data_IF_828844989166
#
_entry.id   IF_828844989166
#
_cell.length_a   1.000
_cell.length_b   1.000
_cell.length_c   1.000
_cell.angle_alpha   90.00
_cell.angle_beta   90.00
_cell.angle_gamma   90.00
#
_symmetry.space_group_name_H-M   'P 1'
#
loop_
_entity.id
_entity.type
_entity.pdbx_description
1 polymer ?
#
# COMPACT_ATOMS: atom_id res chain seq x y z
N UNK A 1 2.14 22.69 5.02
CA UNK A 1 2.47 20.86 4.59
C UNK A 1 3.47 21.15 3.49
N UNK A 2 4.35 20.77 3.94
CA UNK A 2 5.44 20.06 2.37
C UNK A 2 4.80 18.77 2.07
N UNK A 3 4.76 19.28 0.68
CA UNK A 3 4.29 18.46 -0.32
C UNK A 3 5.21 17.55 -0.30
N UNK A 4 5.63 16.05 0.07
CA UNK A 4 6.53 15.23 0.31
C UNK A 4 7.58 14.84 -0.73
N UNK A 5 8.23 14.76 -0.34
CA UNK A 5 9.76 14.13 -1.57
C UNK A 5 9.64 12.53 -1.93
N UNK A 6 8.63 12.02 -0.95
CA UNK A 6 8.58 10.84 -1.27
C UNK A 6 8.06 10.29 -2.21
N UNK A 7 8.55 9.19 -3.26
CA UNK A 7 7.75 8.61 -4.01
C UNK A 7 6.83 7.78 -3.36
N UNK A 8 5.70 7.37 -3.65
CA UNK A 8 4.54 6.35 -3.18
C UNK A 8 4.28 5.00 -4.02
N UNK A 9 4.04 3.81 -4.02
CA UNK A 9 4.16 2.53 -5.06
C UNK A 9 3.17 2.10 -4.52
N UNK A 10 1.91 1.96 -5.41
CA UNK A 10 0.53 1.23 -4.49
C UNK A 10 0.85 -0.48 -5.78
N UNK A 11 1.30 -1.26 -4.89
CA UNK A 11 1.05 -2.85 -5.46
C UNK A 11 0.03 -3.47 -5.10
N UNK A 12 -0.80 -3.21 -6.79
CA UNK A 12 -2.17 -3.61 -7.09
C UNK A 12 -1.95 -5.20 -8.20
N UNK A 13 -0.83 -5.65 -8.36
CA UNK A 13 -1.19 -6.86 -9.52
C UNK A 13 -1.12 -8.09 -8.29
N UNK A 14 -1.54 -8.30 -7.35
CA UNK A 14 -2.19 -9.63 -6.95
C UNK A 14 -3.29 -10.08 -7.34
N UNK A 15 -3.30 -11.51 -6.87
CA UNK A 15 -4.26 -12.16 -7.78
C UNK A 15 -5.53 -12.41 -6.82
N UNK A 16 -5.55 -11.93 -5.58
CA UNK A 16 -6.80 -12.29 -4.82
C UNK A 16 -7.21 -13.72 -4.95
N UNK A 17 -6.45 -14.45 -4.64
CA UNK A 17 -6.86 -15.91 -4.62
C UNK A 17 -7.86 -15.91 -3.58
N UNK A 18 -7.92 -15.82 -2.66
CA UNK A 18 -8.49 -16.09 -1.19
C UNK A 18 -10.34 -15.21 -1.40
N UNK A 19 -10.29 -14.00 -2.52
CA UNK A 19 -11.84 -13.57 -3.16
C UNK A 19 -12.40 -14.14 -4.34
N UNK A 20 -10.89 -14.56 -5.19
CA UNK A 20 -11.21 -15.06 -6.53
C UNK A 20 -11.35 -13.95 -7.29
N UNK A 21 -10.84 -12.72 -7.29
CA UNK A 21 -10.95 -11.27 -7.61
C UNK A 21 -9.54 -10.20 -7.54
N UNK A 22 -8.93 -10.75 -8.50
CA UNK A 22 -7.67 -9.86 -8.69
C UNK A 22 -7.36 -8.51 -8.67
N UNK A 23 -8.61 -7.88 -8.60
CA UNK A 23 -9.52 -6.10 -8.20
C UNK A 23 -9.70 -6.02 -7.17
N UNK A 24 -9.45 -6.93 -6.07
CA UNK A 24 -10.06 -7.00 -4.58
C UNK A 24 -9.54 -5.21 -4.27
N UNK A 25 -9.14 -4.27 -4.71
CA UNK A 25 -8.65 -3.39 -4.32
C UNK A 25 -9.74 -2.33 -4.94
N UNK A 26 -10.69 -3.00 -5.87
CA UNK A 26 -11.77 -1.81 -6.46
C UNK A 26 -12.92 -2.18 -5.29
N UNK A 27 -13.32 -3.19 -4.67
CA UNK A 27 -14.06 -3.39 -3.72
C UNK A 27 -14.37 -1.96 -2.66
N UNK A 28 -15.74 -1.70 -2.83
CA UNK A 28 -16.27 -0.61 -1.97
C UNK A 28 -16.06 -0.87 -0.16
N UNK A 29 -15.33 -0.05 0.66
CA UNK A 29 -15.26 -0.55 1.92
C UNK A 29 -15.83 1.37 2.53
N UNK A 30 -16.93 1.23 2.71
CA UNK A 30 -18.01 2.66 3.02
C UNK A 30 -17.88 3.71 2.14
N UNK A 31 -18.62 2.98 0.62
CA UNK A 31 -18.93 3.83 -0.36
C UNK A 31 -17.75 3.93 -1.28
N UNK A 32 -16.60 3.47 -1.03
CA UNK A 32 -15.49 4.11 -1.88
C UNK A 32 -14.39 3.14 -2.24
N UNK A 33 -14.05 2.85 -3.37
CA UNK A 33 -13.19 1.78 -3.82
C UNK A 33 -11.77 2.09 -2.27
N UNK A 34 -11.21 0.86 -2.70
CA UNK A 34 -10.42 0.90 -1.39
C UNK A 34 -9.09 1.67 -2.56
N UNK A 35 -8.50 1.18 -3.40
CA UNK A 35 -7.49 1.76 -4.08
C UNK A 35 -8.08 3.63 -3.64
N UNK A 36 -9.23 4.17 -4.25
CA UNK A 36 -9.49 5.30 -3.99
C UNK A 36 -9.26 5.69 -2.72
N UNK A 37 -9.32 5.70 -1.91
CA UNK A 37 -9.60 5.91 -0.67
C UNK A 37 -7.47 5.92 -0.27
N UNK A 38 -7.11 5.14 -0.76
CA UNK A 38 -5.38 5.20 -0.83
C UNK A 38 -5.08 6.10 -1.79
N UNK A 39 -5.36 6.33 -2.93
CA UNK A 39 -5.15 7.47 -3.88
C UNK A 39 -4.94 8.87 -3.18
N UNK A 40 -6.25 8.77 -2.54
CA UNK A 40 -6.67 10.32 -1.45
C UNK A 40 -5.72 10.51 -0.70
N UNK A 41 -5.52 9.40 0.91
CA UNK A 41 -4.44 9.79 1.42
C UNK A 41 -3.27 9.74 0.96
N UNK A 42 -2.70 9.42 -0.24
CA UNK A 42 -1.33 9.32 -0.61
C UNK A 42 -0.81 10.70 -1.42
N UNK A 43 -2.09 11.48 -1.79
CA UNK A 43 -1.82 12.70 -2.26
C UNK A 43 -1.45 13.74 -1.97
N UNK A 44 -1.82 13.75 -0.83
CA UNK A 44 -1.46 14.80 -0.19
C UNK A 44 0.44 14.28 0.95
N UNK A 45 0.85 13.56 0.84
CA UNK A 45 1.64 13.10 1.40
C UNK A 45 3.02 12.79 0.66
N UNK A 46 2.71 12.39 -1.10
CA UNK A 46 3.79 12.02 -1.73
C UNK A 46 4.01 12.94 -2.86
N UNK A 47 4.64 12.83 -3.59
CA UNK A 47 5.24 13.96 -4.77
C UNK A 47 4.93 13.11 -6.28
N UNK A 48 4.71 11.76 -6.03
CA UNK A 48 4.45 11.01 -7.51
C UNK A 48 4.18 9.79 -6.67
N UNK A 49 3.06 9.46 -7.44
CA UNK A 49 2.17 7.74 -6.81
C UNK A 49 2.53 7.38 -8.02
N UNK A 50 2.71 5.64 -8.07
CA UNK A 50 2.93 4.89 -9.12
C UNK A 50 2.14 3.59 -8.62
N UNK A 51 1.20 3.34 -9.36
CA UNK A 51 0.19 1.72 -9.45
C UNK A 51 0.95 1.17 -10.45
N UNK A 52 1.26 0.25 -9.65
CA UNK A 52 1.85 -1.21 -10.14
C UNK A 52 0.79 -2.52 -10.30
N UNK A 53 0.52 -3.00 -11.91
CA UNK A 53 -0.54 -3.53 -12.12
C UNK A 53 0.42 -4.96 -12.76
N UNK A 54 -0.87 -5.96 -12.96
CA UNK A 54 -0.14 -6.67 -13.98
C UNK A 54 -1.42 -7.18 -14.72
N UNK A 55 -0.38 -7.77 -16.09
CA UNK A 55 -1.44 -8.29 -16.92
C UNK A 55 -3.45 -8.20 -15.96
N UNK A 56 -3.26 -9.10 -15.24
CA UNK A 56 -4.66 -9.35 -15.05
C UNK A 56 -5.63 -8.01 -14.41
N UNK A 57 -4.69 -6.91 -13.87
CA UNK A 57 -5.09 -5.48 -13.34
C UNK A 57 -5.13 -4.42 -13.96
N UNK A 58 -4.75 -5.07 -15.56
CA UNK A 58 -4.27 -3.83 -15.94
C UNK A 58 -5.28 -3.15 -16.83
N UNK A 59 -6.34 -3.87 -17.27
CA UNK A 59 -7.54 -3.18 -17.14
C UNK A 59 -8.17 -1.69 -16.51
N UNK A 60 -7.73 -1.89 -15.71
CA UNK A 60 -8.37 -0.22 -14.19
C UNK A 60 -6.96 0.71 -14.95
N UNK A 61 -6.22 0.86 -15.70
CA UNK A 61 -5.31 1.56 -15.36
C UNK A 61 -6.02 2.76 -16.28
N UNK A 62 -6.57 3.21 -17.37
CA UNK A 62 -7.37 3.90 -17.90
C UNK A 62 -8.44 4.81 -16.99
N UNK A 63 -9.00 4.37 -16.27
CA UNK A 63 -9.93 5.12 -15.29
C UNK A 63 -9.35 5.16 -14.24
N UNK A 64 -7.70 4.86 -13.84
CA UNK A 64 -7.08 5.64 -12.54
C UNK A 64 -6.48 6.74 -13.07
N UNK A 65 -5.98 6.60 -14.40
CA UNK A 65 -5.40 7.82 -14.71
C UNK A 65 -6.07 8.56 -15.20
N UNK A 66 -7.51 8.50 -15.47
CA UNK A 66 -8.48 9.50 -15.74
C UNK A 66 -8.78 10.19 -14.61
N UNK A 67 -9.00 9.81 -13.77
CA UNK A 67 -9.55 10.08 -12.38
C UNK A 67 -8.59 10.76 -11.66
N UNK A 68 -7.08 10.24 -11.59
CA UNK A 68 -6.15 10.59 -10.22
C UNK A 68 -5.02 10.98 -11.21
N UNK A 69 -3.97 11.93 -10.36
CA UNK A 69 -3.13 12.27 -10.99
C UNK A 69 -1.72 11.01 -10.35
N UNK A 70 -2.24 9.79 -11.16
CA UNK A 70 -1.15 8.99 -10.66
C UNK A 70 -0.40 8.11 -12.41
N UNK A 71 1.13 7.73 -11.82
CA UNK A 71 1.34 7.04 -13.28
C UNK A 71 1.05 5.18 -12.97
N UNK A 72 0.34 4.83 -14.10
CA UNK A 72 0.27 3.39 -13.59
C UNK A 72 1.44 2.61 -15.06
N UNK A 73 2.05 1.01 -13.95
CA UNK A 73 3.45 1.20 -14.74
C UNK A 73 2.49 -0.77 -14.66
N UNK A 74 2.98 -1.51 -15.97
CA UNK A 74 2.57 -2.92 -15.65
C UNK A 74 3.74 -3.70 -15.59
N UNK A 75 4.14 -4.95 -14.39
CA UNK A 75 4.86 -5.60 -14.75
C UNK A 75 4.43 -6.92 -14.60
N UNK A 76 5.79 -7.68 -14.80
CA UNK A 76 5.17 -9.08 -15.15
C UNK A 76 4.26 -10.13 -14.07
N UNK A 77 4.38 -9.58 -12.84
CA UNK A 77 3.38 -10.75 -11.87
C UNK A 77 3.30 -11.74 -11.43
N UNK A 78 4.72 -12.22 -11.31
CA UNK A 78 5.26 -13.99 -11.71
C UNK A 78 5.78 -13.58 -9.83
N UNK A 79 6.33 -12.88 -9.60
CA UNK A 79 6.71 -13.14 -7.97
C UNK A 79 6.36 -11.18 -7.56
N UNK A 80 6.11 -11.26 -6.19
CA UNK A 80 5.91 -10.28 -5.63
C UNK A 80 7.37 -9.37 -5.96
N UNK A 81 7.89 -10.29 -4.68
CA UNK A 81 10.02 -9.74 -4.51
C UNK A 81 9.91 -9.43 -5.98
N UNK A 82 10.09 -9.75 -7.03
CA UNK A 82 10.47 -9.70 -8.32
C UNK A 82 9.84 -8.52 -8.63
N UNK A 83 8.93 -8.13 -8.90
CA UNK A 83 8.07 -6.92 -9.08
C UNK A 83 8.38 -5.51 -7.84
N UNK A 84 8.24 -5.87 -7.06
CA UNK A 84 9.47 -5.12 -5.99
C UNK A 84 10.58 -4.36 -6.10
N UNK A 85 11.37 -5.33 -6.04
CA UNK A 85 12.86 -5.48 -6.64
C UNK A 85 13.21 -4.53 -7.85
N UNK A 86 12.36 -4.78 -9.06
CA UNK A 86 12.43 -4.14 -10.40
C UNK A 86 12.06 -2.14 -9.83
N UNK A 87 10.73 -2.07 -9.29
CA UNK A 87 10.21 -1.01 -9.05
C UNK A 87 11.08 -0.49 -8.04
N UNK A 88 11.76 -0.75 -6.91
CA UNK A 88 12.39 0.00 -5.89
C UNK A 88 13.76 0.24 -6.51
N UNK A 89 14.50 -0.69 -7.61
CA UNK A 89 15.66 -0.26 -8.37
C UNK A 89 15.52 1.24 -9.28
N UNK A 90 14.16 1.24 -9.68
CA UNK A 90 13.94 2.54 -10.57
C UNK A 90 13.65 3.88 -10.02
N UNK A 91 13.41 3.66 -8.65
CA UNK A 91 12.68 4.65 -7.64
C UNK A 91 13.96 5.82 -6.65
N UNK A 92 13.62 7.00 -6.56
CA UNK A 92 14.19 7.45 -5.63
C UNK A 92 13.86 6.75 -4.41
N UNK A 93 15.02 7.36 -3.30
CA UNK A 93 14.54 6.84 -2.06
C UNK A 93 14.52 7.98 -1.09
N UNK A 94 13.99 8.41 0.23
CA UNK A 94 12.61 7.10 0.58
C UNK A 94 11.94 6.68 -0.40
N UNK A 95 11.31 5.74 -0.19
CA UNK A 95 9.97 5.17 -1.34
C UNK A 95 9.18 4.69 -0.14
N UNK A 96 7.86 4.86 -0.50
CA UNK A 96 6.56 4.15 0.27
C UNK A 96 6.16 3.45 -0.22
N UNK A 97 5.81 2.17 0.15
CA UNK A 97 5.45 0.89 -0.66
C UNK A 97 4.02 0.40 0.10
N UNK A 98 2.74 0.49 -0.32
CA UNK A 98 1.71 0.02 -0.05
C UNK A 98 0.87 -0.91 -1.05
N UNK A 99 0.69 -2.01 -0.42
CA UNK A 99 -0.96 -2.97 -0.94
C UNK A 99 -1.73 -2.42 -1.42
N UNK A 100 -2.61 -2.52 -2.42
CA UNK A 100 -3.33 -2.22 -3.03
C UNK A 100 -4.57 -2.80 -1.80
N UNK A 101 -4.65 -3.31 -1.43
CA UNK A 101 -5.95 -4.46 -0.52
C UNK A 101 -5.48 -3.52 0.81
N UNK A 102 -5.01 -2.72 1.48
CA UNK A 102 -4.83 -2.45 2.90
C UNK A 102 -6.07 -1.43 2.57
N UNK A 103 -6.87 -1.33 4.00
CA UNK A 103 -7.68 0.18 4.54
C UNK A 103 -6.78 0.62 5.60
N UNK A 104 -6.76 2.09 5.79
CA UNK A 104 -6.00 2.11 7.08
C UNK A 104 -6.74 3.63 7.70
N UNK A 105 -7.04 4.25 8.86
CA UNK A 105 -6.86 5.67 8.98
C UNK A 105 -5.50 6.18 8.51
N UNK A 106 -6.13 7.80 8.26
CA UNK A 106 -5.22 8.44 7.75
C UNK A 106 -3.77 9.10 8.89
N UNK A 107 -4.40 9.25 10.05
CA UNK A 107 -3.28 8.92 11.72
C UNK A 107 -2.51 7.90 11.43
N UNK A 108 -3.10 6.60 11.18
CA UNK A 108 -1.77 5.89 11.21
C UNK A 108 -1.10 6.10 9.87
N UNK A 109 -1.31 6.08 8.62
CA UNK A 109 -0.60 6.12 7.60
C UNK A 109 0.51 7.41 7.79
N UNK A 110 0.24 8.54 8.76
CA UNK A 110 0.92 10.16 8.75
C UNK A 110 1.92 9.25 10.21
N UNK A 111 1.38 9.36 11.01
CA UNK A 111 2.59 8.36 12.29
C UNK A 111 3.27 7.67 11.71
N UNK A 112 3.25 6.88 10.77
CA UNK A 112 3.40 5.67 10.29
C UNK A 112 5.02 6.41 9.51
N UNK A 113 5.00 7.26 8.73
CA UNK A 113 6.01 7.67 7.63
C UNK A 113 6.42 8.41 8.37
N UNK A 114 6.14 9.56 9.46
CA UNK A 114 6.72 10.50 10.13
C UNK A 114 7.95 9.54 11.45
N UNK A 115 7.69 8.28 11.78
CA UNK A 115 8.17 7.44 12.54
C UNK A 115 9.31 6.63 11.67
N UNK A 116 9.12 6.21 10.31
CA UNK A 116 9.62 5.66 9.70
C UNK A 116 10.97 6.37 8.91
N UNK A 117 10.68 7.74 8.76
CA UNK A 117 12.06 8.26 8.10
C UNK A 117 12.76 9.15 9.17
N UNK A 118 12.36 9.04 10.61
CA UNK A 118 13.46 9.15 11.77
C UNK A 118 14.43 8.16 11.72
N UNK A 119 13.96 6.81 11.29
CA UNK A 119 14.65 5.85 11.34
C UNK A 119 15.85 5.67 10.75
N UNK A 120 17.17 4.88 11.03
CA UNK A 120 18.16 4.91 10.07
C UNK A 120 18.64 3.65 9.58
N UNK A 121 17.34 2.92 9.36
CA UNK A 121 17.45 1.43 9.04
C UNK A 121 17.17 1.64 7.76
N UNK A 122 17.46 0.65 6.70
CA UNK A 122 17.22 0.36 5.20
C UNK A 122 15.86 0.43 5.01
N UNK A 123 14.78 -0.68 5.48
CA UNK A 123 13.66 -0.90 5.28
C UNK A 123 12.64 -0.94 6.79
N UNK A 124 11.54 -0.61 6.67
CA UNK A 124 10.74 0.00 8.02
C UNK A 124 9.01 -0.66 7.46
N UNK A 125 8.72 -2.11 8.23
CA UNK A 125 7.62 -2.21 7.57
C UNK A 125 6.77 -2.10 9.05
N UNK A 126 5.19 -1.80 8.25
CA UNK A 126 4.57 -1.96 9.70
C UNK A 126 3.95 -3.32 10.04
N UNK A 127 3.93 -3.38 11.72
CA UNK A 127 3.16 -4.83 12.12
C UNK A 127 1.54 -4.20 12.41
N UNK A 128 0.80 -5.37 12.94
CA UNK A 128 -0.58 -5.60 13.89
C UNK A 128 -0.14 -6.69 14.30
N UNK A 129 -1.02 -6.30 15.93
CA UNK A 129 -1.07 -7.94 16.48
C UNK A 129 -2.43 -8.34 15.92
N UNK A 130 -2.32 -9.77 15.42
CA UNK A 130 -3.47 -10.52 14.87
C UNK A 130 -3.18 -11.47 15.10
N UNK A 131 -4.31 -12.07 15.95
CA UNK A 131 -4.62 -13.69 16.96
C UNK A 131 -3.53 -13.71 17.60
N UNK A 132 -2.92 -12.32 18.86
CA UNK A 132 -1.60 -12.72 19.42
C UNK A 132 -0.34 -12.71 18.87
N UNK A 133 -0.51 -12.82 17.86
CA UNK A 133 0.75 -12.87 16.80
C UNK A 133 1.27 -11.52 15.78
N UNK A 134 2.45 -10.91 15.88
CA UNK A 134 2.67 -9.87 14.88
C UNK A 134 2.53 -10.34 13.51
N UNK A 135 2.15 -9.97 12.81
CA UNK A 135 1.57 -9.75 11.22
C UNK A 135 2.11 -8.74 10.14
N UNK A 136 3.07 -8.43 9.78
CA UNK A 136 2.85 -7.60 8.58
C UNK A 136 1.79 -7.35 8.27
N UNK A 137 1.47 -5.83 8.09
CA UNK A 137 0.68 -5.19 6.63
C UNK A 137 1.44 -4.59 5.58
N UNK A 138 0.89 -4.92 4.34
CA UNK A 138 1.94 -4.73 3.24
C UNK A 138 2.28 -2.86 3.56
N UNK A 139 2.06 -2.14 4.71
CA UNK A 139 2.80 -0.81 4.30
C UNK A 139 4.45 -0.66 5.22
N UNK A 140 5.63 -0.41 3.84
CA UNK A 140 6.63 -0.49 4.29
C UNK A 140 7.71 0.79 3.93
N UNK A 141 8.56 1.49 4.16
CA UNK A 141 9.31 2.57 3.72
C UNK A 141 10.94 1.93 3.79
N UNK A 142 11.12 2.22 2.48
CA UNK A 142 12.27 1.68 2.13
C UNK A 142 13.35 2.84 1.54
N UNK A 143 14.44 2.78 2.52
CA UNK A 143 15.54 3.97 2.37
C UNK A 143 16.42 3.07 1.36
N UNK A 144 16.74 1.97 1.26
CA UNK A 144 17.39 1.54 -0.05
C UNK A 144 16.66 0.54 -0.41
N UNK A 145 17.25 -0.25 -1.30
CA UNK A 145 16.54 -1.52 -2.08
C UNK A 145 16.32 -2.66 -1.46
N UNK A 146 16.67 -3.12 -0.28
CA UNK A 146 17.26 -3.80 0.63
C UNK A 146 17.99 -3.46 1.81
N UNK A 147 18.32 -4.76 2.61
CA UNK A 147 19.44 -4.17 3.69
C UNK A 147 18.58 -4.84 5.39
N UNK A 148 19.08 -4.06 6.25
CA UNK A 148 18.41 -4.16 7.45
C UNK A 148 17.41 -4.15 7.49
N UNK A 149 16.40 -4.82 8.09
CA UNK A 149 15.21 -4.68 8.11
C UNK A 149 14.39 -4.55 9.35
N UNK A 150 13.66 -3.43 10.01
CA UNK A 150 12.74 -3.39 11.17
C UNK A 150 11.44 -3.79 10.83
N UNK A 151 10.81 -3.93 11.97
CA UNK A 151 9.14 -3.62 12.20
C UNK A 151 8.73 -2.85 12.88
N UNK A 152 7.77 -1.75 12.70
CA UNK A 152 6.95 -1.02 13.99
C UNK A 152 5.10 -1.67 13.98
N UNK A 153 5.16 -1.65 14.90
CA UNK A 153 4.18 -2.14 15.68
C UNK A 153 3.00 -0.76 15.32
N UNK A 154 2.03 -0.58 14.17
CA UNK A 154 0.80 0.39 14.27
C UNK A 154 -0.19 -0.23 15.17
N UNK A 155 -1.25 0.20 15.19
CA UNK A 155 -2.66 -0.05 15.79
C UNK A 155 -3.46 -1.06 14.82
N UNK A 156 -3.76 -1.98 15.38
CA UNK A 156 -4.37 -3.00 14.86
C UNK A 156 -5.83 -2.42 14.48
N UNK A 157 -6.14 -1.59 15.25
CA UNK A 157 -7.73 -1.01 14.64
C UNK A 157 -7.64 0.24 13.71
N UNK A 158 -6.35 0.63 13.26
CA UNK A 158 -6.65 1.47 12.57
C UNK A 158 -5.65 0.82 11.30
N UNK A 159 -5.10 -0.24 10.86
CA UNK A 159 -4.86 -1.01 9.51
C UNK A 159 -5.35 -2.00 9.39
N UNK A 160 -6.17 -2.73 8.42
CA UNK A 160 -6.65 -3.95 7.93
C UNK A 160 -6.34 -4.06 6.14
N UNK A 161 -5.27 -5.13 6.26
CA UNK A 161 -5.48 -6.10 5.00
C UNK A 161 -6.55 -6.93 4.29
N UNK A 162 -7.09 -6.66 3.44
CA UNK A 162 -8.62 -7.29 3.07
C UNK A 162 -8.12 -8.50 2.42
N UNK A 163 -7.95 -9.29 2.65
CA UNK A 163 -8.04 -10.99 1.94
C UNK A 163 -9.24 -11.54 1.67
N UNK A 164 -10.02 -11.34 3.07
CA UNK A 164 -11.15 -12.38 2.83
C UNK A 164 -12.67 -11.83 2.78
N UNK A 165 -13.50 -11.90 2.98
CA UNK A 165 -15.15 -10.80 2.93
C UNK A 165 -14.69 -10.60 4.75
N UNK A 166 -14.41 -11.44 5.31
CA UNK A 166 -14.40 -11.21 7.06
C UNK A 166 -13.64 -9.92 7.25
N UNK A 167 -12.38 -10.22 6.76
CA UNK A 167 -11.71 -8.37 6.56
C UNK A 167 -12.28 -7.39 5.71
N UNK A 168 -13.02 -7.40 4.94
CA UNK A 168 -14.11 -6.82 4.13
C UNK A 168 -14.99 -6.12 4.96
N UNK A 169 -16.00 -6.90 5.82
CA UNK A 169 -16.31 -6.17 6.72
C UNK A 169 -15.80 -5.37 7.83
N UNK A 170 -14.64 -6.31 8.45
CA UNK A 170 -13.81 -5.42 9.78
C UNK A 170 -13.24 -4.10 9.16
N UNK A 171 -13.27 -4.04 7.73
CA UNK A 171 -12.56 -3.10 7.16
C UNK A 171 -13.65 -1.67 7.43
N UNK A 172 -14.84 -1.82 7.17
CA UNK A 172 -15.81 -1.08 7.68
C UNK A 172 -16.05 0.07 8.85
N UNK A 173 -15.28 -0.60 9.97
CA UNK A 173 -15.26 0.12 11.45
C UNK A 173 -14.32 1.35 11.24
N UNK A 174 -13.37 0.88 9.69
CA UNK A 174 -11.77 2.35 10.23
C UNK A 174 -13.23 3.04 9.40
N UNK A 175 -13.94 3.39 8.83
CA UNK A 175 -14.52 4.54 8.37
C UNK A 175 -15.39 5.03 9.71
N UNK A 176 -15.14 4.26 11.41
CA UNK A 176 -15.86 4.78 12.19
C UNK A 176 -15.25 5.34 13.06
#
# INVERSE_FOLDING_TARGET
>A
MMKGEITCVIMAGGEGRRLGNPLKFMLEVCGEPIITRLINQLSNKCKHIIVVLTHRTLKTSPKLQSNYMVNCIELPGRDYVEDLSIVLKALPKPALVVAADIVMKDEVLTKFINDALKLTTNVVSAQVISEGRPTLVGLSMFHEEGGRWVNVLVSSGGIIDVDTYNDLERARSICR
#
